data_IF_831703525456
#
_entry.id   IF_831703525456
#
_cell.length_a   1.000
_cell.length_b   1.000
_cell.length_c   1.000
_cell.angle_alpha   90.00
_cell.angle_beta   90.00
_cell.angle_gamma   90.00
#
_symmetry.space_group_name_H-M   'P 1'
#
loop_
_entity.id
_entity.type
_entity.pdbx_description
1 polymer ?
#
# COMPACT_ATOMS: atom_id res chain seq x y z
N UNK A 1 14.45 27.06 -29.30
CA UNK A 1 13.09 27.69 -28.59
C UNK A 1 12.84 27.12 -27.32
N UNK A 2 13.27 27.79 -25.86
CA UNK A 2 13.18 26.83 -24.43
C UNK A 2 11.90 27.07 -24.44
N UNK A 3 11.34 25.82 -23.55
CA UNK A 3 10.26 25.42 -23.08
C UNK A 3 10.37 26.01 -21.20
N UNK A 4 9.99 27.28 -21.00
CA UNK A 4 10.13 27.03 -19.54
C UNK A 4 9.13 26.19 -18.59
N UNK A 5 9.72 25.65 -17.98
CA UNK A 5 9.11 24.50 -16.89
C UNK A 5 7.27 25.83 -16.24
N UNK A 6 6.47 25.12 -16.43
CA UNK A 6 5.34 25.60 -15.62
C UNK A 6 6.02 25.73 -14.07
N UNK A 7 5.11 26.49 -12.82
CA UNK A 7 5.12 26.58 -11.56
C UNK A 7 5.15 24.90 -11.17
N UNK A 8 6.73 24.94 -10.06
CA UNK A 8 6.68 23.51 -9.58
C UNK A 8 4.93 22.97 -9.60
N UNK A 9 5.36 21.61 -9.66
CA UNK A 9 4.22 21.02 -9.20
C UNK A 9 2.97 21.38 -8.29
N UNK A 10 1.82 21.03 -7.69
CA UNK A 10 1.49 22.15 -6.94
C UNK A 10 1.76 21.16 -5.31
N UNK A 11 2.33 19.79 -5.34
CA UNK A 11 3.08 19.70 -3.89
C UNK A 11 4.69 19.76 -4.86
N UNK A 12 5.07 20.57 -4.16
CA UNK A 12 6.39 20.86 -4.25
C UNK A 12 7.32 19.51 -3.93
N UNK A 13 8.33 19.28 -4.64
CA UNK A 13 9.08 17.99 -4.21
C UNK A 13 10.13 18.64 -2.94
N UNK A 14 9.53 18.43 -1.58
CA UNK A 14 10.54 18.65 -0.06
C UNK A 14 11.89 18.23 0.10
N UNK A 15 12.38 18.54 0.91
CA UNK A 15 13.76 18.45 1.20
C UNK A 15 13.98 16.86 0.88
N UNK A 16 13.38 16.12 0.98
CA UNK A 16 13.12 14.50 0.24
C UNK A 16 11.75 14.10 -0.38
N UNK A 17 11.78 14.61 -1.32
CA UNK A 17 10.37 15.36 -2.07
C UNK A 17 9.90 13.73 -2.30
N UNK A 18 8.70 14.13 -3.30
CA UNK A 18 8.20 13.02 -4.18
C UNK A 18 9.00 12.05 -4.88
N UNK A 19 8.41 10.63 -5.02
CA UNK A 19 9.35 9.72 -5.66
C UNK A 19 8.54 8.85 -6.67
N UNK A 20 8.61 9.08 -7.99
CA UNK A 20 7.51 8.74 -8.98
C UNK A 20 8.40 7.13 -8.69
N UNK A 21 7.22 5.66 -8.37
CA UNK A 21 7.74 4.65 -8.02
C UNK A 21 6.95 3.52 -8.36
N UNK A 22 6.10 3.87 -9.43
CA UNK A 22 5.24 3.18 -9.52
C UNK A 22 4.08 3.30 -11.18
N UNK A 23 4.05 2.51 -12.01
CA UNK A 23 2.93 2.68 -12.78
C UNK A 23 1.44 1.39 -12.59
N UNK A 24 0.46 1.78 -12.29
CA UNK A 24 -0.63 0.72 -12.08
C UNK A 24 -1.59 1.11 -13.12
N UNK A 25 -1.78 -0.35 -13.65
CA UNK A 25 -2.67 -1.32 -15.02
C UNK A 25 -4.12 -1.59 -14.51
N UNK A 26 -4.90 -0.85 -15.10
CA UNK A 26 -6.69 -1.46 -14.47
C UNK A 26 -6.56 -2.63 -15.60
N UNK A 27 -6.56 -3.75 -15.39
CA UNK A 27 -6.47 -4.95 -16.35
C UNK A 27 -7.80 -6.09 -16.53
N UNK A 28 -8.18 -6.79 -17.74
CA UNK A 28 -9.26 -7.55 -17.78
C UNK A 28 -9.01 -9.08 -16.64
N UNK A 29 -7.84 -9.13 -17.34
CA UNK A 29 -7.48 -10.40 -16.43
C UNK A 29 -6.11 -10.41 -16.15
N UNK A 30 -6.10 -10.77 -15.05
CA UNK A 30 -4.61 -10.71 -13.91
C UNK A 30 -3.77 -11.51 -14.80
N UNK A 31 -3.94 -12.78 -15.00
CA UNK A 31 -3.11 -13.99 -14.95
C UNK A 31 -2.31 -13.36 -16.76
N UNK A 32 -3.40 -13.23 -17.51
CA UNK A 32 -2.85 -12.90 -18.97
C UNK A 32 -1.84 -11.54 -18.81
N UNK A 33 -2.67 -10.35 -18.23
CA UNK A 33 -1.38 -9.31 -18.04
C UNK A 33 -0.16 -9.47 -17.30
N UNK A 34 -0.12 -10.41 -16.39
CA UNK A 34 0.72 -10.85 -15.38
C UNK A 34 1.80 -11.56 -16.35
N UNK A 35 1.49 -12.37 -17.40
CA UNK A 35 2.57 -13.07 -18.27
C UNK A 35 2.64 -11.76 -19.65
N UNK A 36 2.17 -11.00 -20.01
CA UNK A 36 2.03 -10.15 -21.30
C UNK A 36 3.34 -9.27 -20.03
N UNK A 37 3.38 -8.68 -19.10
CA UNK A 37 4.06 -7.25 -18.84
C UNK A 37 5.60 -8.37 -18.60
N UNK A 38 4.75 -9.93 -17.90
CA UNK A 38 6.49 -10.60 -17.48
C UNK A 38 7.00 -10.89 -19.10
N UNK A 39 6.27 -11.20 -20.04
CA UNK A 39 7.32 -11.74 -21.49
C UNK A 39 7.55 -10.50 -21.85
N UNK A 40 7.58 -9.25 -21.68
CA UNK A 40 7.56 -8.20 -22.86
C UNK A 40 8.40 -6.94 -22.24
N UNK A 41 8.13 -6.77 -20.60
CA UNK A 41 9.26 -5.71 -20.16
C UNK A 41 9.95 -6.43 -18.62
N UNK A 42 10.17 -7.82 -18.88
CA UNK A 42 10.48 -8.58 -17.41
C UNK A 42 10.04 -8.07 -16.15
N UNK A 43 8.98 -7.60 -16.35
CA UNK A 43 8.16 -7.65 -14.76
C UNK A 43 7.79 -8.58 -13.95
N UNK A 44 8.56 -8.88 -12.73
CA UNK A 44 8.38 -9.76 -11.73
C UNK A 44 9.26 -10.20 -10.89
N UNK A 45 9.47 -11.48 -10.38
CA UNK A 45 7.89 -11.96 -9.83
C UNK A 45 7.34 -11.11 -9.51
N UNK A 46 5.62 -12.04 -9.59
CA UNK A 46 4.48 -11.11 -9.02
C UNK A 46 4.16 -11.55 -7.60
N UNK A 47 3.91 -10.10 -7.02
CA UNK A 47 3.38 -10.87 -5.29
C UNK A 47 1.85 -10.24 -5.39
N UNK A 48 1.01 -11.33 -4.86
CA UNK A 48 -0.44 -11.13 -5.24
C UNK A 48 -0.58 -10.73 -3.68
N UNK A 49 -1.60 -8.99 -3.47
CA UNK A 49 -2.46 -9.12 -2.68
C UNK A 49 -3.92 -10.00 -2.09
N UNK A 50 -4.23 -9.57 -1.12
CA UNK A 50 -5.44 -10.55 -0.50
C UNK A 50 -6.15 -10.53 -1.24
N UNK A 51 -7.21 -11.52 -1.64
CA UNK A 51 -8.38 -11.96 -2.11
C UNK A 51 -9.38 -10.71 -1.75
N UNK A 52 -10.30 -9.75 -2.85
CA UNK A 52 -10.83 -8.73 -2.25
C UNK A 52 -11.91 -9.08 -1.65
N UNK A 53 -12.12 -8.32 -0.34
CA UNK A 53 -13.13 -8.48 0.29
C UNK A 53 -14.35 -7.49 0.27
N UNK A 54 -15.41 -7.80 0.61
CA UNK A 54 -16.81 -6.72 0.68
C UNK A 54 -16.46 -5.38 1.86
N UNK A 55 -15.38 -6.08 2.47
CA UNK A 55 -15.05 -5.17 3.78
C UNK A 55 -14.54 -3.67 2.97
N UNK A 56 -15.54 -2.79 4.05
CA UNK A 56 -15.17 -1.24 3.48
C UNK A 56 -14.80 0.02 4.27
N UNK A 57 -14.01 -1.11 5.28
CA UNK A 57 -13.74 -0.21 6.84
C UNK A 57 -12.13 0.56 6.14
N UNK A 58 -11.29 0.57 5.48
CA UNK A 58 -9.93 0.88 5.24
C UNK A 58 -10.12 1.56 3.84
N UNK A 59 -10.94 1.87 2.78
CA UNK A 59 -11.07 2.89 1.81
C UNK A 59 -12.24 3.65 1.77
N UNK A 60 -12.23 4.76 1.55
CA UNK A 60 -13.31 5.76 1.32
C UNK A 60 -13.38 6.16 -0.48
N UNK A 61 -13.89 6.44 -1.34
CA UNK A 61 -13.75 6.28 -2.47
C UNK A 61 -15.09 7.62 -3.05
N UNK A 62 -14.67 8.63 -2.99
CA UNK A 62 -16.02 10.07 -3.23
C UNK A 62 -16.56 10.44 -1.48
N UNK A 63 -15.91 10.20 -1.02
CA UNK A 63 -16.21 10.40 0.64
C UNK A 63 -17.55 9.15 0.98
N UNK A 64 -17.49 8.06 0.51
CA UNK A 64 -18.11 7.13 0.63
C UNK A 64 -17.12 5.66 1.05
N UNK A 65 -17.49 4.85 2.54
CA UNK A 65 -16.39 3.89 2.70
C UNK A 65 -16.70 2.89 1.47
N UNK A 66 -15.84 2.20 1.36
CA UNK A 66 -15.88 1.74 -0.34
C UNK A 66 -15.09 0.14 -0.45
N UNK A 67 -15.43 -0.86 -0.37
CA UNK A 67 -14.19 -1.98 -0.73
C UNK A 67 -13.24 -1.69 -1.44
N UNK A 68 -12.35 -2.53 -1.96
CA UNK A 68 -11.14 -2.20 -2.75
C UNK A 68 -11.90 -2.47 -3.92
N UNK A 69 -12.48 -3.63 -3.56
CA UNK A 69 -12.80 -4.81 -4.89
C UNK A 69 -12.13 -4.93 -5.91
N UNK A 70 -11.30 -5.62 -5.95
CA UNK A 70 -9.71 -5.96 -6.91
C UNK A 70 -8.73 -6.82 -6.31
N UNK A 71 -8.51 -7.79 -7.55
CA UNK A 71 -7.48 -8.41 -6.73
C UNK A 71 -6.09 -7.82 -7.55
N UNK A 72 -4.75 -7.51 -6.97
CA UNK A 72 -4.09 -6.90 -7.26
C UNK A 72 -3.00 -7.56 -7.11
N UNK A 73 -1.58 -7.58 -8.19
CA UNK A 73 -0.56 -8.42 -8.31
C UNK A 73 0.60 -7.05 -8.42
N UNK A 74 1.63 -7.12 -7.75
CA UNK A 74 2.55 -6.01 -7.54
C UNK A 74 4.39 -6.62 -8.20
N UNK A 75 4.67 -6.27 -9.28
CA UNK A 75 6.39 -6.91 -9.39
C UNK A 75 7.37 -5.49 -10.14
N UNK A 76 8.20 -5.90 -10.31
CA UNK A 76 9.05 -4.95 -10.50
C UNK A 76 9.68 -5.29 -11.74
N UNK A 77 10.07 -4.38 -12.72
CA UNK A 77 11.02 -4.25 -13.83
C UNK A 77 12.73 -3.22 -13.19
N UNK A 78 13.41 -3.78 -13.24
CA UNK A 78 14.42 -2.25 -13.10
C UNK A 78 13.99 -2.04 -11.36
N UNK A 79 13.91 -0.48 -11.85
CA UNK A 79 13.78 0.43 -10.50
C UNK A 79 12.21 0.67 -10.19
N UNK A 80 11.45 0.46 -11.61
CA UNK A 80 9.72 0.61 -11.63
C UNK A 80 9.08 -0.48 -11.25
N UNK A 81 8.11 -0.33 -10.08
CA UNK A 81 7.15 -1.05 -10.17
C UNK A 81 5.87 -1.10 -10.88
N UNK A 82 5.66 -2.51 -11.46
CA UNK A 82 4.42 -2.45 -12.06
C UNK A 82 3.29 -2.97 -11.48
N UNK A 83 2.48 -2.28 -10.84
CA UNK A 83 1.30 -2.59 -10.32
C UNK A 83 0.19 -3.17 -11.05
N UNK A 84 -0.82 -4.32 -11.39
CA UNK A 84 -1.90 -4.94 -11.92
C UNK A 84 -2.78 -4.94 -11.77
N UNK A 85 -3.58 -4.25 -11.49
CA UNK A 85 -5.62 -4.47 -10.57
C UNK A 85 -6.21 -4.59 -11.43
N UNK A 86 -6.82 -5.71 -11.10
CA UNK A 86 -8.05 -6.50 -11.79
C UNK A 86 -9.34 -6.66 -10.74
N UNK A 87 -10.04 -5.45 -11.69
CA UNK A 87 -11.47 -4.90 -10.62
C UNK A 87 -12.53 -6.03 -10.77
N UNK A 88 -13.32 -6.91 -9.39
CA UNK A 88 -14.38 -7.66 -9.41
C UNK A 88 -15.35 -7.25 -10.56
N UNK A 89 -16.08 -8.18 -11.46
CA UNK A 89 -17.18 -7.74 -11.91
C UNK A 89 -18.58 -7.44 -10.85
N UNK A 90 -19.23 -5.66 -11.34
CA UNK A 90 -19.65 -5.59 -10.64
C UNK A 90 -19.68 -4.69 -9.17
N UNK A 91 -18.27 -4.70 -8.89
CA UNK A 91 -17.88 -3.79 -7.71
C UNK A 91 -18.07 -2.55 -8.03
N UNK A 92 -18.11 -1.88 -7.05
CA UNK A 92 -18.43 -0.22 -6.41
C UNK A 92 -16.79 0.27 -6.45
N UNK A 93 -15.91 -0.22 -7.18
CA UNK A 93 -14.55 0.34 -6.59
C UNK A 93 -14.34 1.59 -7.62
N UNK A 94 -13.56 2.05 -7.08
CA UNK A 94 -12.73 3.50 -8.30
C UNK A 94 -12.15 2.46 -9.30
N UNK A 95 -11.53 1.57 -9.33
CA UNK A 95 -11.17 0.68 -10.75
C UNK A 95 -11.85 0.18 -11.13
N UNK A 96 -13.29 -0.46 -10.76
CA UNK A 96 -14.06 -0.82 -11.84
C UNK A 96 -14.68 0.16 -12.23
N UNK A 97 -15.00 1.77 -11.67
CA UNK A 97 -15.72 2.96 -12.61
C UNK A 97 -14.58 3.20 -13.23
N UNK A 98 -13.24 3.15 -13.48
CA UNK A 98 -12.36 3.29 -14.54
C UNK A 98 -12.59 2.40 -15.95
N UNK A 99 -12.66 1.24 -15.60
CA UNK A 99 -12.56 0.39 -16.54
C UNK A 99 -13.80 0.71 -17.33
N UNK A 100 -15.06 1.15 -16.88
CA UNK A 100 -16.36 0.87 -17.45
C UNK A 100 -16.28 2.64 -18.33
N UNK A 101 -15.59 3.41 -17.84
CA UNK A 101 -15.59 4.71 -18.33
C UNK A 101 -14.54 4.83 -19.45
N UNK A 102 -13.23 4.36 -19.13
CA UNK A 102 -12.08 4.72 -20.00
C UNK A 102 -11.21 3.37 -20.74
N UNK A 103 -11.79 1.56 -20.25
CA UNK A 103 -11.43 0.92 -20.85
C UNK A 103 -9.97 0.04 -19.99
N UNK A 104 -9.41 -0.87 -20.31
CA UNK A 104 -8.53 -0.91 -19.23
C UNK A 104 -7.44 -0.66 -19.88
N UNK A 105 -5.85 -0.22 -18.94
CA UNK A 105 -4.37 0.49 -19.43
C UNK A 105 -4.52 0.92 -17.95
N UNK A 106 -3.37 2.05 -18.19
CA UNK A 106 -2.94 2.80 -17.35
C UNK A 106 -3.62 3.63 -16.59
N UNK A 107 -3.61 3.26 -15.53
CA UNK A 107 -4.89 4.07 -14.20
C UNK A 107 -4.15 5.18 -13.54
N UNK A 108 -2.94 4.94 -12.67
CA UNK A 108 -2.21 5.82 -12.08
C UNK A 108 -0.75 5.39 -11.95
N UNK A 109 0.19 7.30 -11.57
CA UNK A 109 1.04 7.27 -11.29
C UNK A 109 1.39 7.23 -9.96
N UNK A 110 1.82 5.93 -9.47
CA UNK A 110 2.16 5.83 -7.73
C UNK A 110 3.52 6.83 -7.54
N UNK A 111 3.54 7.69 -6.65
CA UNK A 111 4.76 8.49 -6.03
C UNK A 111 4.62 8.29 -4.49
N UNK A 112 5.84 8.03 -4.20
CA UNK A 112 6.08 7.50 -2.58
C UNK A 112 6.44 9.12 -2.26
N UNK A 113 6.01 9.42 -0.54
CA UNK A 113 6.00 10.48 -0.30
C UNK A 113 6.62 10.47 1.53
N UNK A 114 7.37 11.08 2.03
CA UNK A 114 8.04 10.71 3.17
C UNK A 114 7.21 11.48 4.56
N UNK A 115 6.58 12.82 4.54
CA UNK A 115 5.36 13.10 4.62
C UNK A 115 4.22 13.46 4.07
N UNK A 116 3.28 12.81 4.63
CA UNK A 116 1.80 12.24 4.46
C UNK A 116 0.84 13.79 4.20
N UNK A 117 0.74 14.03 5.53
CA UNK A 117 0.50 15.28 6.10
C UNK A 117 0.26 16.26 5.48
N UNK A 118 1.94 16.69 5.24
CA UNK A 118 2.24 17.71 4.54
C UNK A 118 1.75 17.68 2.70
N UNK A 119 2.22 16.42 2.61
CA UNK A 119 1.58 16.38 0.81
C UNK A 119 0.02 16.40 0.60
N UNK A 120 -0.90 16.19 2.00
CA UNK A 120 -2.37 16.14 1.90
C UNK A 120 -2.75 17.43 1.82
N UNK A 121 -1.81 18.07 2.94
CA UNK A 121 -2.20 19.92 3.19
C UNK A 121 -2.00 20.50 1.88
N UNK A 122 -0.57 20.13 1.26
CA UNK A 122 -0.14 21.10 -0.23
C UNK A 122 -0.99 20.58 -1.45
N UNK A 123 -1.79 19.48 -1.31
CA UNK A 123 -3.04 19.09 -2.26
C UNK A 123 -4.62 19.62 -1.98
N UNK A 124 -4.39 19.96 -0.63
CA UNK A 124 -5.54 20.97 -0.08
C UNK A 124 -5.58 22.33 -0.54
N UNK A 125 -4.21 22.38 -0.54
CA UNK A 125 -3.70 24.32 -1.17
C UNK A 125 -4.14 25.05 -2.23
N UNK A 126 -3.87 23.75 -3.19
CA UNK A 126 -3.77 23.85 -4.36
C UNK A 126 -5.05 23.44 -5.17
N UNK A 127 -6.31 23.19 -4.44
CA UNK A 127 -7.85 22.81 -4.74
C UNK A 127 -7.58 21.67 -4.96
N UNK A 128 -6.86 20.19 -5.39
CA UNK A 128 -6.93 19.41 -6.28
C UNK A 128 -7.81 18.14 -4.76
N UNK A 129 -8.95 17.94 -5.37
CA UNK A 129 -10.12 16.86 -4.77
C UNK A 129 -9.14 15.75 -4.41
N UNK A 130 -8.72 14.83 -3.42
CA UNK A 130 -9.14 13.82 -3.13
C UNK A 130 -10.32 13.16 -3.52
N UNK A 131 -9.97 12.17 -4.69
CA UNK A 131 -10.96 11.13 -5.11
C UNK A 131 -11.61 9.71 -4.39
N UNK A 132 -9.88 8.87 -4.09
CA UNK A 132 -9.55 7.53 -2.91
C UNK A 132 -8.76 8.30 -2.15
N UNK A 133 -8.95 7.20 -0.71
CA UNK A 133 -8.05 7.61 0.02
C UNK A 133 -8.07 6.23 1.07
N UNK A 134 -7.47 5.68 1.82
CA UNK A 134 -7.17 4.70 2.78
C UNK A 134 -5.66 4.06 3.14
N UNK A 135 -5.89 2.85 3.82
CA UNK A 135 -4.77 2.31 4.93
C UNK A 135 -4.72 0.99 4.05
N UNK A 136 -3.20 0.66 3.42
CA UNK A 136 -3.01 -0.66 2.79
C UNK A 136 -2.73 -1.71 4.14
N UNK A 137 -2.84 -2.89 3.96
CA UNK A 137 -2.50 -3.74 5.05
C UNK A 137 -1.35 -3.74 5.69
N UNK A 138 -0.54 -2.66 5.27
CA UNK A 138 0.78 -2.74 5.98
C UNK A 138 0.66 -1.58 6.65
N UNK A 139 -0.42 -0.67 7.12
CA UNK A 139 -0.55 0.69 7.31
C UNK A 139 -0.18 1.95 6.62
N UNK A 140 0.33 1.38 5.97
CA UNK A 140 0.45 2.52 4.41
C UNK A 140 -0.41 3.38 4.14
N UNK A 141 -0.91 4.72 4.54
CA UNK A 141 -1.47 5.71 3.92
C UNK A 141 -1.44 5.84 2.55
N UNK A 142 -2.64 6.07 1.52
CA UNK A 142 -2.55 6.11 0.43
C UNK A 142 -3.61 7.28 -0.14
N UNK A 143 -3.62 8.03 -1.32
CA UNK A 143 -4.80 8.69 -1.23
C UNK A 143 -4.06 8.55 -3.09
N UNK A 144 -5.26 8.75 -3.85
CA UNK A 144 -5.67 9.33 -4.98
C UNK A 144 -6.15 10.88 -5.37
N UNK A 145 -6.15 11.38 -6.02
CA UNK A 145 -6.48 12.67 -7.20
C UNK A 145 -6.41 12.60 -8.46
N UNK A 146 -7.39 13.50 -9.03
CA UNK A 146 -7.46 13.78 -10.49
C UNK A 146 -6.08 14.02 -11.06
N UNK A 147 -5.90 13.22 -12.51
CA UNK A 147 -4.81 13.58 -13.12
C UNK A 147 -4.67 14.77 -14.10
N UNK A 148 -3.47 15.16 -14.43
CA UNK A 148 -3.72 16.11 -14.98
C UNK A 148 -3.48 16.02 -16.72
N UNK A 149 -4.04 16.63 -17.58
CA UNK A 149 -4.24 16.18 -18.68
C UNK A 149 -2.85 16.40 -19.17
N UNK A 150 -2.52 16.17 -20.75
CA UNK A 150 -3.22 15.31 -21.48
C UNK A 150 -3.17 13.83 -20.95
N UNK A 151 -2.47 13.92 -19.93
CA UNK A 151 -2.56 11.93 -19.76
C UNK A 151 -3.54 11.33 -19.19
N UNK A 152 -4.62 11.93 -17.98
CA UNK A 152 -5.67 11.84 -18.05
C UNK A 152 -5.64 10.60 -16.24
N UNK A 153 -4.28 10.33 -16.41
CA UNK A 153 -4.00 8.75 -15.31
C UNK A 153 -4.10 9.37 -14.05
N UNK A 154 -4.79 8.98 -12.97
CA UNK A 154 -4.56 9.52 -11.89
C UNK A 154 -3.15 10.04 -11.25
N UNK A 155 -3.19 10.67 -9.70
CA UNK A 155 -1.70 10.84 -9.01
C UNK A 155 -2.28 9.62 -7.54
N UNK A 156 -1.62 8.94 -7.53
CA UNK A 156 -1.51 8.11 -6.40
C UNK A 156 -0.16 8.38 -5.53
N UNK A 157 -0.22 8.98 -3.61
CA UNK A 157 0.66 9.29 -3.21
C UNK A 157 -0.05 8.39 -2.08
N UNK A 158 1.40 7.62 -1.95
CA UNK A 158 1.97 6.48 -1.03
C UNK A 158 2.35 6.83 0.05
N UNK A 159 2.20 6.70 1.46
CA UNK A 159 3.10 6.75 2.83
C UNK A 159 4.19 5.56 2.66
N UNK A 160 5.16 6.68 2.74
CA UNK A 160 6.60 5.70 2.67
C UNK A 160 6.68 5.11 4.42
N UNK A 161 6.41 4.05 5.30
CA UNK A 161 6.51 3.35 6.16
C UNK A 161 7.99 2.30 6.28
N UNK A 162 8.74 2.60 7.89
CA UNK A 162 9.78 1.25 7.70
C UNK A 162 9.35 -0.05 7.25
N UNK A 163 7.99 -0.62 7.23
CA UNK A 163 7.71 -1.46 6.83
C UNK A 163 7.41 -1.64 5.45
N UNK A 164 7.07 -0.63 4.83
CA UNK A 164 6.50 -0.59 3.41
C UNK A 164 8.06 -0.09 2.60
N UNK A 165 8.92 0.20 3.33
CA UNK A 165 9.95 0.56 2.55
C UNK A 165 11.13 -0.74 2.39
N UNK A 166 10.88 -1.57 3.48
CA UNK A 166 11.23 -2.64 3.31
C UNK A 166 10.93 -4.14 2.89
N UNK A 167 9.52 -3.67 2.87
CA UNK A 167 8.54 -4.52 2.07
C UNK A 167 8.94 -4.19 -0.18
N UNK A 168 9.19 -3.00 -0.17
CA UNK A 168 9.56 -2.88 -1.69
C UNK A 168 11.20 -2.95 -1.94
N UNK A 169 11.73 -2.37 -0.89
CA UNK A 169 13.03 -3.32 -1.05
C UNK A 169 13.35 -4.62 -1.17
N UNK A 170 12.42 -5.73 -0.42
CA UNK A 170 12.56 -7.08 -0.67
C UNK A 170 12.08 -7.31 -2.00
N UNK A 171 10.78 -6.91 -2.40
CA UNK A 171 10.38 -7.54 -3.74
C UNK A 171 11.15 -7.17 -4.98
N UNK A 172 11.73 -5.63 -4.87
CA UNK A 172 12.52 -5.33 -5.62
C UNK A 172 14.04 -6.09 -6.14
N UNK A 173 14.60 -7.18 -4.64
CA UNK A 173 15.90 -7.75 -4.54
C UNK A 173 15.33 -9.01 -5.19
N UNK A 174 14.04 -9.31 -5.04
CA UNK A 174 13.46 -10.84 -5.76
C UNK A 174 12.86 -10.49 -7.18
N UNK A 175 13.01 -9.26 -7.67
CA UNK A 175 12.85 -9.32 -9.12
C UNK A 175 13.99 -9.47 -10.21
N UNK A 176 15.16 -8.53 -8.87
CA UNK A 176 16.41 -8.82 -9.97
C UNK A 176 16.91 -10.26 -9.45
N UNK A 177 17.16 -10.97 -8.62
CA UNK A 177 17.38 -12.99 -8.48
C UNK A 177 16.35 -13.44 -9.28
N UNK A 178 15.13 -12.85 -9.83
CA UNK A 178 14.67 -14.08 -10.71
C UNK A 178 14.92 -14.98 -11.95
N UNK A 179 15.07 -15.64 -12.13
CA UNK A 179 15.46 -16.62 -13.52
C UNK A 179 13.80 -17.07 -14.55
N UNK A 180 12.72 -16.10 -14.37
CA UNK A 180 11.40 -16.28 -14.75
C UNK A 180 11.39 -17.51 -14.90
N UNK A 181 11.40 -18.36 -13.88
CA UNK A 181 10.98 -19.74 -14.21
C UNK A 181 9.38 -20.29 -13.57
N UNK A 182 9.25 -19.28 -12.41
CA UNK A 182 7.51 -18.86 -11.81
C UNK A 182 6.94 -17.87 -11.86
N UNK A 183 5.76 -17.92 -12.15
CA UNK A 183 4.94 -16.36 -12.51
C UNK A 183 5.21 -15.43 -11.20
N UNK A 184 4.67 -16.27 -10.09
CA UNK A 184 4.35 -15.66 -8.94
C UNK A 184 4.94 -16.12 -7.71
N UNK A 185 5.37 -15.10 -6.94
CA UNK A 185 6.29 -15.30 -5.65
C UNK A 185 5.43 -16.20 -4.52
N UNK A 186 6.04 -17.42 -4.09
CA UNK A 186 5.43 -17.73 -2.69
C UNK A 186 6.18 -18.06 -2.08
N UNK A 187 7.33 -17.77 -1.54
CA UNK A 187 7.66 -17.73 -0.12
C UNK A 187 7.53 -17.10 0.52
N UNK A 188 7.96 -17.15 1.65
CA UNK A 188 7.75 -16.68 3.07
C UNK A 188 7.35 -15.17 2.89
N UNK A 189 6.29 -14.47 3.41
CA UNK A 189 6.26 -12.97 3.33
C UNK A 189 7.72 -12.44 4.34
N UNK A 190 8.55 -10.90 3.62
CA UNK A 190 9.05 -10.81 4.51
C UNK A 190 8.67 -9.66 5.80
N UNK A 191 9.01 -10.90 6.70
CA UNK A 191 9.30 -10.28 8.38
C UNK A 191 10.31 -9.22 8.55
N UNK A 192 9.39 -8.25 8.59
CA UNK A 192 10.72 -7.01 9.53
C UNK A 192 11.43 -7.77 10.64
N UNK A 193 12.60 -7.68 10.79
CA UNK A 193 13.49 -8.37 11.67
C UNK A 193 13.12 -8.06 13.09
N UNK A 194 12.37 -8.37 14.01
CA UNK A 194 12.28 -8.18 14.95
C UNK A 194 13.01 -7.92 15.78
N UNK A 195 13.84 -6.29 16.11
CA UNK A 195 14.69 -6.53 17.03
C UNK A 195 14.95 -7.42 18.47
N UNK A 196 15.32 -8.54 18.70
CA UNK A 196 15.75 -9.28 19.86
C UNK A 196 15.61 -8.40 21.41
N UNK A 197 14.16 -7.85 21.71
CA UNK A 197 14.76 -7.38 23.13
C UNK A 197 15.88 -8.18 23.42
N UNK A 198 16.43 -7.96 24.67
CA UNK A 198 17.45 -8.05 25.83
C UNK A 198 16.48 -8.90 26.78
N UNK A 199 17.26 -10.33 27.01
CA UNK A 199 16.55 -11.31 27.28
C UNK A 199 16.73 -10.73 29.09
N UNK A 200 15.96 -10.44 29.83
CA UNK A 200 15.97 -9.95 31.10
C UNK A 200 16.10 -11.45 31.91
N UNK A 201 17.60 -11.58 32.43
CA UNK A 201 18.19 -12.05 33.53
C UNK A 201 17.03 -12.17 34.44
N UNK A 202 16.36 -12.76 34.80
CA UNK A 202 15.60 -12.65 36.08
C UNK A 202 16.49 -13.71 37.31
N UNK A 203 16.96 -12.97 37.99
CA UNK A 203 17.81 -13.35 39.20
C UNK A 203 16.99 -13.76 39.90
N UNK A 204 16.09 -14.45 40.54
CA UNK A 204 15.65 -15.54 41.43
C UNK A 204 16.57 -15.05 42.51
N UNK A 205 16.10 -14.06 43.50
CA UNK A 205 17.18 -14.24 45.13
C UNK A 205 16.23 -15.01 45.98
N UNK A 206 16.42 -16.19 46.42
CA UNK A 206 15.70 -16.72 47.29
C UNK A 206 15.59 -16.16 48.55
N UNK A 207 14.70 -15.39 49.29
CA UNK A 207 14.36 -15.14 50.36
C UNK A 207 12.93 -15.48 51.26
N UNK A 208 12.69 -16.25 52.09
CA UNK A 208 12.50 -16.09 53.58
C UNK A 208 11.01 -15.78 53.16
N UNK A 209 10.00 -17.15 53.82
CA UNK A 209 8.96 -17.44 54.02
C UNK A 209 8.23 -16.16 55.57
N UNK A 210 6.72 -15.76 55.32
CA UNK A 210 6.25 -15.50 56.65
C UNK A 210 4.53 -15.39 56.47
N UNK A 211 4.00 -16.43 57.35
CA UNK A 211 2.96 -16.24 57.44
C UNK A 211 1.91 -14.72 57.79
N UNK A 212 0.75 -14.84 57.22
CA UNK A 212 -0.16 -14.19 58.06
C UNK A 212 -1.57 -14.66 57.94
N UNK A 213 -2.08 -14.75 58.49
CA UNK A 213 -3.65 -15.07 58.75
C UNK A 213 -4.69 -14.81 58.09
N UNK A 214 -5.80 -15.82 57.75
CA UNK A 214 -7.13 -16.02 57.43
C UNK A 214 -7.71 -15.38 58.52
N UNK A 215 -8.80 -14.18 57.77
CA UNK A 215 -9.95 -13.19 58.29
C UNK A 215 -11.25 -13.47 57.18
N UNK A 216 -12.08 -14.24 57.43
CA UNK A 216 -13.52 -14.15 56.90
C UNK A 216 -14.03 -12.96 56.47
N UNK A 217 -14.78 -12.73 55.48
CA UNK A 217 -16.03 -11.83 54.95
C UNK A 217 -17.06 -12.81 54.54
N UNK A 218 -18.24 -12.79 54.95
CA UNK A 218 -19.21 -12.91 55.15
C UNK A 218 -20.20 -12.29 54.07
N UNK A 219 -21.30 -13.46 53.25
CA UNK A 219 -22.25 -13.29 52.19
C UNK A 219 -23.11 -11.88 52.39
N UNK A 220 -23.10 -11.13 51.45
CA UNK A 220 -24.64 -10.65 51.74
C UNK A 220 -24.98 -10.16 49.93
N UNK A 221 -25.96 -10.55 49.46
CA UNK A 221 -27.08 -10.65 48.03
C UNK A 221 -28.00 -9.32 48.37
N UNK A 222 -28.38 -8.29 48.04
CA UNK A 222 -29.39 -7.68 47.71
C UNK A 222 -29.33 -7.21 46.48
N UNK A 223 -30.75 -6.99 46.05
CA UNK A 223 -31.34 -6.93 44.87
C UNK A 223 -31.56 -5.35 44.81
#
# INVERSE_FOLDING_TARGET
>A
MSIQLPPIPNVPPGERGREFIQLCFVVKDLAEAMTFFSSTFGAGPWFLGPEPSDQSEHFVYRGKPTPLGARIALGYAGEMMYELVCPQPGSRSIFAEWAAERGYGLHHFGFAVRDFDATVNALHKAGREVLFSGETPRGARILMVGGAEPLGALEEFIEITPAGEFFYSFMKSQAAAWNHSELVYTGPPPMPEQESAPAHTVQTSKGDAMEIHSLSTTKSRVR
#
